data_IF_567001665499
#
_entry.id   IF_567001665499
#
_cell.length_a   1.000
_cell.length_b   1.000
_cell.length_c   1.000
_cell.angle_alpha   90.00
_cell.angle_beta   90.00
_cell.angle_gamma   90.00
#
_symmetry.space_group_name_H-M   'P 1'
#
loop_
_entity.id
_entity.type
_entity.pdbx_description
1 polymer ?
#
# COMPACT_ATOMS: atom_id res chain seq x y z
N UNK A 1 71.85 15.60 -20.44
CA UNK A 1 71.04 14.41 -19.42
C UNK A 1 70.60 15.31 -18.74
N UNK A 2 69.25 14.30 -18.20
CA UNK A 2 68.15 15.17 -18.06
C UNK A 2 68.14 16.13 -16.79
N UNK A 3 67.63 16.73 -16.06
CA UNK A 3 66.84 17.01 -15.08
C UNK A 3 65.47 17.84 -15.80
N UNK A 4 64.42 17.69 -15.37
CA UNK A 4 64.14 18.61 -13.93
C UNK A 4 62.45 18.16 -12.93
N UNK A 5 62.53 18.64 -11.69
CA UNK A 5 61.74 18.43 -10.88
C UNK A 5 60.22 17.76 -10.64
N UNK A 6 60.52 17.79 -9.66
CA UNK A 6 59.29 17.19 -8.78
C UNK A 6 57.84 17.91 -9.00
N UNK A 7 56.99 16.62 -9.90
CA UNK A 7 55.54 17.23 -10.01
C UNK A 7 54.37 16.11 -9.33
N UNK A 8 53.14 16.57 -8.81
CA UNK A 8 52.38 16.06 -8.22
C UNK A 8 52.38 14.70 -8.70
N UNK A 9 51.46 13.81 -7.47
CA UNK A 9 50.90 12.29 -7.91
C UNK A 9 50.08 12.50 -8.99
N UNK A 10 50.05 11.94 -9.96
CA UNK A 10 48.81 11.83 -10.86
C UNK A 10 48.32 10.31 -11.12
N UNK A 11 47.95 9.99 -10.32
CA UNK A 11 47.11 8.51 -10.06
C UNK A 11 45.94 8.42 -10.75
N UNK A 12 46.16 8.59 -12.08
CA UNK A 12 44.90 8.29 -13.16
C UNK A 12 43.51 7.64 -12.15
N UNK A 13 42.14 8.28 -12.35
CA UNK A 13 41.31 7.26 -11.64
C UNK A 13 41.27 6.39 -12.32
N UNK A 14 41.28 5.06 -11.85
CA UNK A 14 40.60 4.01 -12.88
C UNK A 14 39.39 2.97 -12.59
N UNK A 15 38.57 4.35 -13.50
CA UNK A 15 37.25 4.35 -14.27
C UNK A 15 36.98 2.72 -14.40
N UNK A 16 36.34 1.86 -13.83
CA UNK A 16 35.36 1.26 -13.41
C UNK A 16 33.86 1.76 -13.89
N UNK A 17 33.69 0.94 -15.19
CA UNK A 17 32.43 1.72 -15.22
C UNK A 17 31.11 0.43 -14.50
N UNK A 18 30.89 1.29 -13.14
CA UNK A 18 30.05 0.91 -12.28
C UNK A 18 28.55 1.04 -13.21
N UNK A 19 27.77 -0.20 -13.88
CA UNK A 19 26.12 -0.05 -14.39
C UNK A 19 25.53 -0.20 -12.98
N UNK A 20 26.43 0.59 -11.63
CA UNK A 20 25.26 0.65 -10.82
C UNK A 20 24.33 1.31 -10.64
N UNK A 21 23.04 1.13 -10.91
CA UNK A 21 21.75 1.99 -11.21
C UNK A 21 21.85 2.97 -9.38
N UNK A 22 22.63 3.99 -9.68
CA UNK A 22 22.37 5.27 -8.21
C UNK A 22 20.70 5.57 -8.34
N UNK A 23 20.20 4.72 -8.49
CA UNK A 23 18.42 4.87 -7.69
C UNK A 23 18.42 4.98 -6.76
N UNK A 24 18.04 6.38 -5.92
CA UNK A 24 17.23 6.31 -4.78
C UNK A 24 16.20 4.87 -4.79
N UNK A 25 16.57 3.63 -4.10
CA UNK A 25 15.76 2.71 -3.77
C UNK A 25 14.50 3.53 -3.08
N UNK A 26 14.82 4.47 -2.22
CA UNK A 26 13.75 5.34 -1.06
C UNK A 26 12.58 6.09 -2.61
N UNK A 27 13.13 6.81 -3.74
CA UNK A 27 12.24 7.01 -4.47
C UNK A 27 11.22 5.99 -5.46
N UNK A 28 11.40 5.02 -5.13
CA UNK A 28 10.75 3.80 -6.09
C UNK A 28 9.27 4.02 -5.49
N UNK A 29 8.39 4.95 -6.11
CA UNK A 29 7.00 4.82 -5.62
C UNK A 29 6.15 3.63 -6.09
N UNK A 30 5.65 3.35 -4.64
CA UNK A 30 5.06 1.80 -4.67
C UNK A 30 3.48 1.80 -5.29
N UNK A 31 2.78 2.71 -5.25
CA UNK A 31 1.52 3.07 -5.82
C UNK A 31 1.52 4.03 -6.75
N UNK A 32 2.83 3.01 -8.07
CA UNK A 32 2.33 3.83 -9.34
C UNK A 32 0.86 3.78 -9.93
N UNK A 33 0.82 4.89 -10.33
CA UNK A 33 -0.98 4.64 -11.17
C UNK A 33 -0.86 3.67 -12.42
N UNK A 34 -1.23 2.95 -11.88
CA UNK A 34 -1.63 1.35 -13.21
C UNK A 34 -2.34 2.23 -14.50
N UNK A 35 -2.28 1.54 -15.36
CA UNK A 35 -3.29 2.29 -16.68
C UNK A 35 -4.64 2.58 -16.32
N UNK A 36 -4.97 1.65 -14.88
CA UNK A 36 -6.38 1.67 -14.09
C UNK A 36 -6.37 2.96 -13.21
N UNK A 37 -5.27 3.34 -12.37
CA UNK A 37 -5.91 3.98 -11.53
C UNK A 37 -6.15 3.39 -10.38
N UNK A 38 -4.84 2.37 -9.80
CA UNK A 38 -5.60 1.77 -8.36
C UNK A 38 -4.71 2.69 -7.20
N UNK A 39 -4.98 2.94 -6.02
CA UNK A 39 -6.01 2.01 -5.73
C UNK A 39 -7.79 2.31 -5.82
N UNK A 40 -8.45 1.19 -5.61
CA UNK A 40 -9.75 1.52 -5.58
C UNK A 40 -10.51 0.66 -4.51
N UNK A 41 -11.57 1.99 -3.99
CA UNK A 41 -12.61 0.87 -3.68
C UNK A 41 -13.48 0.11 -4.52
N UNK A 42 -14.11 -0.88 -4.49
CA UNK A 42 -14.48 -1.65 -5.66
C UNK A 42 -15.67 -2.61 -4.86
N UNK A 43 -16.86 -3.25 -5.75
CA UNK A 43 -17.52 -3.87 -5.76
C UNK A 43 -17.52 -4.85 -6.81
N UNK A 44 -17.82 -6.01 -6.44
CA UNK A 44 -17.91 -7.18 -7.36
C UNK A 44 -19.34 -7.47 -7.58
N UNK A 45 -19.21 -7.08 -9.55
CA UNK A 45 -20.52 -7.66 -9.88
C UNK A 45 -20.41 -8.61 -10.78
N UNK A 46 -21.23 -9.93 -10.82
CA UNK A 46 -20.66 -11.09 -11.52
C UNK A 46 -19.46 -11.10 -11.11
N UNK A 47 -18.55 -11.46 -11.97
CA UNK A 47 -17.19 -12.08 -11.81
C UNK A 47 -15.86 -10.63 -11.64
N UNK A 48 -17.01 -9.65 -12.09
CA UNK A 48 -15.78 -8.37 -12.81
C UNK A 48 -15.85 -7.55 -11.88
N UNK A 49 -14.98 -6.38 -11.28
CA UNK A 49 -14.95 -5.61 -10.18
C UNK A 49 -15.25 -4.32 -10.68
N UNK A 50 -15.87 -3.52 -10.18
CA UNK A 50 -16.56 -2.17 -10.35
C UNK A 50 -16.14 -0.76 -9.74
N UNK A 51 -15.23 0.16 -10.15
CA UNK A 51 -14.66 0.88 -8.85
C UNK A 51 -15.94 1.67 -8.40
N UNK A 52 -15.41 2.19 -7.22
CA UNK A 52 -17.17 2.89 -6.35
C UNK A 52 -16.21 4.14 -6.04
N UNK A 53 -15.64 5.29 -7.16
CA UNK A 53 -14.77 6.94 -6.97
C UNK A 53 -15.63 7.48 -5.68
N UNK A 54 -16.81 7.68 -5.52
CA UNK A 54 -17.80 8.48 -4.73
C UNK A 54 -18.06 7.33 -3.60
N UNK A 55 -17.47 6.37 -3.51
CA UNK A 55 -18.10 5.70 -1.70
C UNK A 55 -18.96 4.51 -2.54
N UNK A 56 -19.35 3.86 -1.41
CA UNK A 56 -20.52 2.73 -1.86
C UNK A 56 -21.54 2.83 -0.42
N UNK A 57 -22.66 1.98 -0.30
CA UNK A 57 -23.51 1.44 0.36
C UNK A 57 -23.27 -0.15 0.26
N UNK A 58 -22.81 -1.31 1.78
CA UNK A 58 -22.62 -2.56 1.53
C UNK A 58 -23.74 -3.16 2.80
N UNK A 59 -24.54 -4.20 2.45
CA UNK A 59 -24.92 -5.13 3.07
C UNK A 59 -24.71 -5.80 3.94
N UNK A 60 -23.06 -6.53 3.25
CA UNK A 60 -22.64 -7.59 3.95
C UNK A 60 -22.97 -8.48 4.01
N UNK A 61 -23.99 -8.72 3.08
CA UNK A 61 -24.99 -10.04 2.87
C UNK A 61 -24.84 -10.35 1.44
N UNK A 62 -24.80 -11.64 1.25
CA UNK A 62 -25.11 -12.36 0.16
C UNK A 62 -23.68 -11.90 -1.36
N UNK A 63 -22.73 -11.71 -0.47
CA UNK A 63 -21.62 -11.16 -1.48
C UNK A 63 -21.50 -9.79 -1.52
N UNK A 64 -22.27 -8.97 -1.40
CA UNK A 64 -22.36 -7.38 -1.46
C UNK A 64 -21.22 -6.87 -0.21
N UNK A 65 -20.09 -7.22 -0.53
CA UNK A 65 -18.83 -6.85 -0.20
C UNK A 65 -17.92 -5.49 -0.83
N UNK A 66 -17.45 -4.63 0.48
CA UNK A 66 -16.32 -3.66 0.15
C UNK A 66 -14.98 -4.47 -0.42
N UNK A 67 -14.55 -4.18 -1.51
CA UNK A 67 -13.18 -4.76 -2.06
C UNK A 67 -12.38 -3.64 -2.49
N UNK A 68 -11.06 -3.48 -1.66
CA UNK A 68 -9.65 -2.62 -1.83
C UNK A 68 -8.97 -3.49 -2.87
N UNK A 69 -8.68 -3.00 -4.19
CA UNK A 69 -7.80 -3.16 -5.28
C UNK A 69 -6.56 -2.47 -5.32
N UNK A 70 -5.27 -3.37 -5.02
CA UNK A 70 -4.03 -2.51 -5.32
C UNK A 70 -3.32 -3.19 -5.35
N UNK A 71 -2.73 -2.51 -6.49
CA UNK A 71 -0.76 -2.84 -7.35
C UNK A 71 0.13 -2.78 -6.40
N UNK A 72 1.04 -3.54 -6.44
CA UNK A 72 2.46 -3.15 -5.84
C UNK A 72 3.36 -3.43 -7.28
N UNK A 73 4.11 -2.48 -7.80
CA UNK A 73 5.28 -2.92 -8.41
C UNK A 73 6.50 -3.71 -7.55
N UNK A 74 6.63 -3.05 -6.60
CA UNK A 74 7.91 -3.95 -5.69
C UNK A 74 7.23 -4.60 -4.28
N UNK A 75 8.22 -5.23 -3.87
CA UNK A 75 8.18 -5.79 -2.47
C UNK A 75 7.72 -4.63 -1.71
N UNK A 76 6.79 -5.18 -0.61
CA UNK A 76 6.41 -4.75 1.10
C UNK A 76 6.97 -5.24 1.63
N UNK A 77 7.27 -4.95 3.00
CA UNK A 77 8.03 -5.32 4.28
C UNK A 77 6.16 -5.84 4.80
N UNK A 78 5.23 -4.28 4.62
CA UNK A 78 4.07 -4.54 5.85
C UNK A 78 2.88 -3.99 4.70
N UNK A 79 1.89 -4.79 4.69
CA UNK A 79 0.64 -4.16 4.45
C UNK A 79 -0.58 -4.19 5.24
N UNK A 80 -0.80 -3.06 5.64
CA UNK A 80 -1.61 -2.68 6.75
C UNK A 80 -3.02 -2.20 6.68
N UNK A 81 -4.08 -2.50 6.43
CA UNK A 81 -5.73 -1.84 6.19
C UNK A 81 -6.01 -1.44 7.06
N UNK A 82 -6.51 -0.49 7.85
CA UNK A 82 -7.51 -0.40 8.89
C UNK A 82 -9.17 0.37 8.72
N UNK A 83 -10.11 0.35 9.40
CA UNK A 83 -11.28 0.78 9.06
C UNK A 83 -11.46 1.68 10.41
N UNK A 84 -11.30 2.78 10.06
CA UNK A 84 -11.80 4.60 10.67
C UNK A 84 -12.93 4.96 10.27
N UNK A 85 -13.86 5.05 11.40
CA UNK A 85 -15.13 5.27 11.36
C UNK A 85 -15.49 6.89 10.95
N UNK A 86 -15.91 6.80 9.99
CA UNK A 86 -16.17 8.72 9.65
C UNK A 86 -16.38 9.69 10.20
N UNK A 87 -17.51 9.17 11.19
CA UNK A 87 -18.34 10.40 12.06
C UNK A 87 -17.11 10.46 13.39
N UNK A 88 -16.53 9.82 14.09
CA UNK A 88 -15.67 9.32 15.44
C UNK A 88 -14.87 9.79 15.39
N UNK A 89 -13.93 9.09 14.34
CA UNK A 89 -12.90 9.15 14.00
C UNK A 89 -12.04 7.69 14.40
N UNK A 90 -12.71 6.94 15.25
CA UNK A 90 -12.65 5.66 15.82
C UNK A 90 -12.05 4.63 14.71
N UNK A 91 -10.40 4.31 15.05
CA UNK A 91 -10.07 3.23 14.08
C UNK A 91 -10.78 2.15 15.30
N UNK A 92 -11.25 0.80 14.41
CA UNK A 92 -12.12 -0.15 14.42
C UNK A 92 -11.02 -1.36 14.67
N UNK A 93 -9.45 -1.22 14.13
CA UNK A 93 -8.82 -1.98 14.35
C UNK A 93 -8.35 -2.47 12.70
N UNK A 94 -7.66 -3.58 12.41
CA UNK A 94 -7.08 -3.69 11.31
C UNK A 94 -8.02 -5.49 10.45
N UNK A 95 -8.24 -4.57 9.25
CA UNK A 95 -9.27 -5.22 8.39
C UNK A 95 -7.84 -6.22 7.35
N UNK A 96 -6.91 -5.73 7.30
CA UNK A 96 -5.59 -6.44 6.56
C UNK A 96 -4.15 -6.20 7.38
N UNK A 97 -3.68 -7.05 7.93
CA UNK A 97 -2.16 -6.91 8.56
C UNK A 97 -1.34 -8.44 7.76
N UNK A 98 -0.72 -7.77 6.67
CA UNK A 98 -0.30 -9.00 6.39
C UNK A 98 1.18 -8.46 6.05
N UNK A 99 2.57 -9.44 6.55
CA UNK A 99 3.99 -9.11 6.78
C UNK A 99 4.28 -9.43 4.98
N UNK A 100 5.46 -8.90 4.50
CA UNK A 100 6.21 -9.35 3.22
C UNK A 100 5.00 -9.80 2.05
N UNK A 101 4.10 -8.74 1.50
CA UNK A 101 3.83 -9.01 0.17
C UNK A 101 4.45 -8.94 -0.81
N UNK A 102 4.65 -10.37 -1.72
CA UNK A 102 5.42 -10.33 -2.76
C UNK A 102 4.61 -9.29 -4.25
N UNK A 103 5.80 -9.05 -4.94
CA UNK A 103 5.16 -8.21 -6.22
C UNK A 103 4.23 -8.66 -7.28
N UNK A 104 3.38 -7.89 -7.35
CA UNK A 104 2.53 -8.37 -8.73
C UNK A 104 2.99 -7.89 -10.31
N UNK A 105 3.56 -8.79 -11.26
CA UNK A 105 3.86 -7.97 -12.10
C UNK A 105 3.28 -7.61 -13.67
N UNK A 106 2.42 -8.07 -13.39
CA UNK A 106 0.81 -7.63 -14.13
C UNK A 106 -0.61 -7.98 -13.70
N UNK A 107 -1.65 -6.83 -13.11
CA UNK A 107 -2.81 -7.49 -12.14
C UNK A 107 -2.82 -6.33 -11.18
N UNK A 108 -3.78 -6.89 -10.01
CA UNK A 108 -4.17 -6.45 -9.26
C UNK A 108 -4.12 -7.43 -7.69
N UNK A 109 -4.10 -7.10 -6.37
CA UNK A 109 -4.36 -7.91 -5.13
C UNK A 109 -5.78 -7.09 -5.47
N UNK A 110 -6.68 -8.10 -4.64
CA UNK A 110 -8.08 -7.75 -3.88
C UNK A 110 -8.05 -8.39 -2.45
N UNK A 111 -8.56 -7.34 -1.67
CA UNK A 111 -8.79 -7.69 -0.31
C UNK A 111 -10.42 -7.24 -0.21
N UNK A 112 -10.85 -7.95 0.74
CA UNK A 112 -12.29 -8.00 0.82
C UNK A 112 -12.47 -7.22 2.85
N UNK A 113 -13.24 -6.71 2.45
CA UNK A 113 -13.87 -6.75 4.45
C UNK A 113 -15.07 -7.17 4.38
N UNK A 114 -15.71 -7.61 5.41
CA UNK A 114 -16.38 -8.41 5.29
C UNK A 114 -17.00 -7.75 7.22
N UNK A 115 -16.96 -6.53 7.18
CA UNK A 115 -17.07 -5.96 8.42
C UNK A 115 -16.88 -6.18 10.00
N UNK A 116 -15.79 -7.37 9.75
CA UNK A 116 -14.76 -7.62 10.81
C UNK A 116 -13.43 -6.92 10.72
N UNK A 117 -13.34 -7.13 12.51
CA UNK A 117 -11.67 -6.40 12.79
C UNK A 117 -10.85 -7.06 12.97
N UNK A 118 -9.21 -6.93 13.33
CA UNK A 118 -8.98 -7.34 14.85
C UNK A 118 -7.71 -6.48 15.11
N UNK A 119 -8.01 -6.59 16.63
CA UNK A 119 -6.85 -5.09 17.38
C UNK A 119 -5.53 -6.11 17.33
N UNK A 120 -4.82 -5.42 17.78
CA UNK A 120 -3.27 -5.93 17.98
C UNK A 120 -3.17 -6.38 18.98
N UNK A 121 -3.58 -7.10 19.88
CA UNK A 121 -4.07 -8.55 20.77
C UNK A 121 -4.78 -9.33 20.24
N UNK A 122 -4.90 -9.62 18.36
CA UNK A 122 -5.61 -10.90 17.71
C UNK A 122 -7.03 -10.77 17.97
N UNK A 123 -7.49 -10.23 18.87
CA UNK A 123 -8.96 -10.01 19.12
C UNK A 123 -9.93 -9.46 17.94
N UNK A 124 -10.68 -9.72 17.52
CA UNK A 124 -11.94 -9.97 16.90
C UNK A 124 -13.01 -9.23 17.16
N UNK A 125 -13.46 -8.17 16.28
CA UNK A 125 -14.80 -7.39 16.57
C UNK A 125 -15.62 -7.24 15.22
N UNK A 126 -16.70 -7.80 15.25
CA UNK A 126 -17.92 -7.23 14.06
C UNK A 126 -17.82 -5.28 14.20
N UNK A 127 -18.16 -4.19 13.19
CA UNK A 127 -18.03 -3.22 13.39
C UNK A 127 -19.75 -2.91 13.03
N UNK A 128 -20.05 -2.13 14.09
CA UNK A 128 -21.54 -1.44 13.66
C UNK A 128 -21.40 -1.09 12.33
N UNK A 129 -23.02 -1.08 11.95
CA UNK A 129 -23.47 0.07 10.68
C UNK A 129 -23.12 1.60 10.97
N UNK A 130 -22.60 1.76 10.16
CA UNK A 130 -22.32 3.36 9.92
C UNK A 130 -21.23 3.61 8.68
N UNK A 131 -21.08 4.78 8.57
CA UNK A 131 -19.87 5.14 7.55
C UNK A 131 -18.31 4.85 7.68
N UNK A 132 -17.37 4.19 7.10
CA UNK A 132 -16.07 3.79 7.81
C UNK A 132 -14.87 4.34 6.12
N UNK A 133 -13.82 4.50 6.28
CA UNK A 133 -12.93 4.37 4.77
C UNK A 133 -11.83 3.37 5.56
N UNK A 134 -11.40 2.64 4.61
CA UNK A 134 -10.25 1.90 5.29
C UNK A 134 -8.82 3.20 4.55
N UNK A 135 -8.19 2.75 5.59
CA UNK A 135 -6.80 3.28 5.80
C UNK A 135 -6.03 2.18 5.37
N UNK A 136 -5.81 2.24 3.95
CA UNK A 136 -4.11 1.61 3.74
C UNK A 136 -2.72 2.10 3.99
N UNK A 137 -1.78 1.57 4.60
CA UNK A 137 -0.67 1.67 4.78
C UNK A 137 0.05 0.45 4.51
N UNK A 138 1.25 1.27 3.16
CA UNK A 138 2.30 0.25 2.99
C UNK A 138 3.87 0.32 3.70
N UNK A 139 4.68 -0.59 3.98
CA UNK A 139 5.81 -0.06 4.15
C UNK A 139 6.91 -0.73 3.16
N UNK A 140 7.55 0.39 2.59
CA UNK A 140 8.55 -0.37 1.31
C UNK A 140 9.77 -1.36 2.23
N UNK A 141 10.17 -2.25 1.61
CA UNK A 141 10.88 -3.13 1.80
C UNK A 141 11.86 -3.88 2.82
N UNK A 142 12.85 -2.71 2.53
CA UNK A 142 13.99 -2.09 3.62
C UNK A 142 13.50 -0.54 4.95
N UNK A 143 12.14 -0.37 4.48
CA UNK A 143 11.69 0.88 5.47
C UNK A 143 11.37 0.50 6.92
N UNK A 144 11.03 1.49 7.48
CA UNK A 144 10.71 1.15 8.67
C UNK A 144 9.32 1.36 8.95
N UNK A 145 8.51 0.84 9.76
CA UNK A 145 6.98 0.40 9.53
C UNK A 145 6.99 1.92 10.62
N UNK A 146 7.13 2.56 11.51
CA UNK A 146 7.77 3.29 12.45
C UNK A 146 7.73 4.72 12.02
N UNK A 147 8.91 4.57 10.71
CA UNK A 147 9.37 6.03 10.33
C UNK A 147 8.31 6.43 8.92
N UNK A 148 7.77 7.45 9.32
CA UNK A 148 6.81 7.99 8.05
C UNK A 148 7.13 7.68 7.04
N UNK A 149 8.25 8.32 6.62
CA UNK A 149 8.99 8.38 5.18
C UNK A 149 9.14 7.59 4.34
N UNK A 150 9.05 5.92 5.22
CA UNK A 150 8.89 4.80 4.55
C UNK A 150 7.75 4.08 4.39
N UNK A 151 6.75 4.56 4.60
CA UNK A 151 5.15 4.32 4.45
C UNK A 151 4.55 4.93 3.61
N UNK A 152 4.00 4.83 2.59
CA UNK A 152 3.13 5.22 2.01
C UNK A 152 1.67 4.90 2.16
N UNK A 153 0.68 5.78 1.93
CA UNK A 153 -0.54 5.24 2.27
C UNK A 153 -1.28 6.14 1.38
N UNK A 154 -2.83 5.15 1.45
CA UNK A 154 -3.94 5.11 0.49
C UNK A 154 -5.24 5.39 1.72
N UNK A 155 -6.22 6.51 1.44
CA UNK A 155 -7.38 6.35 2.34
C UNK A 155 -8.53 6.17 1.26
N UNK A 156 -9.40 5.21 1.63
CA UNK A 156 -10.74 4.53 0.41
C UNK A 156 -11.81 5.82 0.58
N UNK A 157 -12.61 5.84 -0.72
CA UNK A 157 -13.49 6.66 -0.45
C UNK A 157 -14.57 6.01 0.57
N UNK A 158 -15.34 6.81 0.81
CA UNK A 158 -16.81 6.29 1.92
C UNK A 158 -16.78 5.01 1.55
N UNK A 159 -16.97 4.15 3.07
CA UNK A 159 -18.07 3.00 3.03
C UNK A 159 -19.14 2.88 3.72
N UNK A 160 -20.41 2.50 3.40
CA UNK A 160 -21.27 2.69 4.40
C UNK A 160 -22.21 1.26 4.57
N UNK A 161 -21.48 0.59 6.11
CA UNK A 161 -22.14 -0.95 6.18
C UNK A 161 -23.56 -0.47 6.48
N UNK A 162 -24.40 -1.27 5.91
CA UNK A 162 -25.69 -1.22 5.76
C UNK A 162 -26.45 -2.48 5.77
N UNK A 163 -26.26 -3.17 6.89
CA UNK A 163 -26.81 -4.56 7.21
C UNK A 163 -28.63 -4.29 7.45
N UNK A 164 -28.71 -5.39 7.35
CA UNK A 164 -30.59 -5.95 6.88
C UNK A 164 -30.74 -5.84 8.60
#
# INVERSE_FOLDING_TARGET
MLTPQAALADVQPLRVPYNGLKGDYQAIQLLTPTANGFPWLARLVGTSFSNQPSGATYTLAGGDLPYILAHFDHQSRLLRMEAINVTTGKNWGRVVDLPYLGRNSTGFFSFVWDGVTTNGSGKTSTVPNGQYVIKVSVAKELGDAANPADVETWTSPVITLARP
#
